data_IF_588267222842
#
_entry.id   IF_588267222842
#
_cell.length_a   1.000
_cell.length_b   1.000
_cell.length_c   1.000
_cell.angle_alpha   90.00
_cell.angle_beta   90.00
_cell.angle_gamma   90.00
#
_symmetry.space_group_name_H-M   'P 1'
#
loop_
_entity.id
_entity.type
_entity.pdbx_description
1 polymer ?
#
# COMPACT_ATOMS: atom_id res chain seq x y z
N UNK A 1 -8.61 -11.52 -0.54
CA UNK A 1 -7.13 -11.69 -0.11
C UNK A 1 -7.21 -12.35 1.49
N UNK A 2 -6.36 -13.21 1.94
CA UNK A 2 -6.31 -14.05 3.27
C UNK A 2 -5.67 -13.28 4.31
N UNK A 3 -5.84 -13.59 5.40
CA UNK A 3 -5.24 -12.88 6.32
C UNK A 3 -3.69 -13.61 6.55
N UNK A 4 -3.04 -12.11 6.28
CA UNK A 4 -1.52 -12.67 6.48
C UNK A 4 -0.39 -12.79 4.92
N UNK A 5 -1.37 -12.43 4.18
CA UNK A 5 -1.26 -13.02 2.86
C UNK A 5 -0.97 -11.23 2.17
N UNK A 6 0.50 -11.44 0.70
CA UNK A 6 0.34 -10.55 -0.20
C UNK A 6 -0.06 -10.65 -0.87
N UNK A 7 -1.03 -10.16 -1.60
CA UNK A 7 -1.77 -10.19 -2.83
C UNK A 7 -1.44 -8.68 -3.98
N UNK A 8 -0.63 -9.02 -4.93
CA UNK A 8 -0.59 -7.65 -5.54
C UNK A 8 -1.52 -7.52 -6.87
N UNK A 9 -2.17 -6.44 -7.30
CA UNK A 9 -2.56 -5.73 -8.16
C UNK A 9 -1.74 -5.10 -9.09
N UNK A 10 -1.62 -5.38 -10.29
CA UNK A 10 -0.52 -4.82 -11.14
C UNK A 10 -1.28 -4.42 -12.51
N UNK A 11 -0.88 -3.46 -13.00
CA UNK A 11 -1.58 -3.06 -14.49
C UNK A 11 -1.03 -1.64 -14.90
N UNK A 12 -0.76 -1.10 -15.89
CA UNK A 12 -1.08 -0.09 -16.64
C UNK A 12 -1.51 0.99 -16.21
N UNK A 13 -1.01 2.30 -16.27
CA UNK A 13 -1.98 3.60 -15.44
C UNK A 13 -3.12 3.62 -16.58
N UNK A 14 -4.14 3.84 -15.90
CA UNK A 14 -5.66 3.83 -16.36
C UNK A 14 -6.31 2.74 -16.45
N UNK A 15 -5.39 1.47 -16.11
CA UNK A 15 -6.01 0.34 -15.85
C UNK A 15 -7.45 -0.11 -15.12
N UNK A 16 -7.20 1.04 -13.51
CA UNK A 16 -8.68 0.86 -12.64
C UNK A 16 -8.01 0.22 -11.62
N UNK A 17 -6.79 0.45 -11.56
CA UNK A 17 -5.97 -0.13 -9.90
C UNK A 17 -7.03 0.62 -8.89
N UNK A 18 -5.82 2.15 -8.89
CA UNK A 18 -6.81 2.97 -7.75
C UNK A 18 -8.27 2.57 -7.46
N UNK A 19 -9.07 2.85 -8.78
CA UNK A 19 -10.24 2.67 -8.41
C UNK A 19 -10.73 1.41 -7.55
N UNK A 20 -10.34 0.45 -8.07
CA UNK A 20 -10.21 -0.85 -6.83
C UNK A 20 -9.94 -0.54 -5.78
N UNK A 21 -9.04 -0.18 -5.64
CA UNK A 21 -8.98 0.23 -4.52
C UNK A 21 -9.72 1.17 -3.31
N UNK A 22 -10.63 2.47 -4.52
CA UNK A 22 -11.18 3.32 -3.55
C UNK A 22 -12.72 2.75 -2.97
N UNK A 23 -13.03 1.47 -4.11
CA UNK A 23 -14.33 1.02 -4.13
C UNK A 23 -13.61 0.04 -2.33
N UNK A 24 -13.11 -0.70 -2.55
CA UNK A 24 -12.59 -1.78 -1.24
C UNK A 24 -12.30 -0.42 -0.08
N UNK A 25 -11.93 0.20 -0.08
CA UNK A 25 -11.77 1.23 1.46
C UNK A 25 -13.15 2.09 1.47
N UNK A 26 -14.02 1.86 0.57
CA UNK A 26 -15.56 2.83 0.78
C UNK A 26 -15.26 4.51 0.55
N UNK A 27 -14.37 4.50 -0.25
CA UNK A 27 -13.96 5.71 -0.70
C UNK A 27 -14.95 6.42 -1.92
N UNK A 28 -15.68 5.27 -2.22
CA UNK A 28 -16.40 5.06 -3.45
C UNK A 28 -17.30 4.24 -3.66
N UNK A 29 -18.80 4.26 -3.66
CA UNK A 29 -19.35 2.86 -3.61
C UNK A 29 -19.46 1.98 -5.11
N UNK A 30 -19.48 0.89 -4.48
CA UNK A 30 -19.64 -0.42 -5.93
C UNK A 30 -21.21 -0.32 -6.10
N UNK A 31 -21.32 -0.37 -7.52
CA UNK A 31 -22.45 -0.44 -8.10
C UNK A 31 -22.96 -1.95 -8.05
N UNK A 32 -22.04 -2.69 -8.48
CA UNK A 32 -22.32 -4.10 -8.37
C UNK A 32 -21.28 -4.98 -7.98
N UNK A 33 -21.62 -6.48 -7.51
CA UNK A 33 -21.12 -7.63 -6.51
C UNK A 33 -21.30 -6.86 -5.04
N UNK A 34 -20.00 -8.03 -4.67
CA UNK A 34 -20.07 -8.07 -3.02
C UNK A 34 -18.81 -7.92 -2.36
N UNK A 35 -18.97 -7.24 -1.14
CA UNK A 35 -17.21 -6.50 -0.35
C UNK A 35 -17.31 -7.07 0.99
N UNK A 36 -16.93 -8.74 1.18
CA UNK A 36 -16.87 -9.34 2.47
C UNK A 36 -15.25 -9.05 3.00
N UNK A 37 -15.43 -8.74 4.40
CA UNK A 37 -14.77 -8.79 5.52
C UNK A 37 -15.01 -9.64 6.62
N UNK A 38 -14.91 -10.75 6.79
CA UNK A 38 -14.30 -12.10 7.60
C UNK A 38 -15.79 -12.36 6.84
N UNK A 39 -16.79 -12.66 6.32
CA UNK A 39 -17.81 -13.27 5.92
C UNK A 39 -19.00 -12.36 5.72
N UNK A 40 -18.63 -10.83 6.66
CA UNK A 40 -19.53 -10.04 6.74
C UNK A 40 -19.42 -8.67 5.71
N UNK A 41 -20.85 -8.45 4.96
CA UNK A 41 -20.89 -7.93 3.94
C UNK A 41 -20.92 -6.40 4.42
N UNK A 42 -19.74 -5.59 3.80
CA UNK A 42 -19.33 -4.32 4.00
C UNK A 42 -19.81 -3.49 3.06
N UNK A 43 -21.36 -3.72 1.86
CA UNK A 43 -21.51 -2.91 1.17
C UNK A 43 -22.22 -1.74 1.77
N UNK A 44 -21.99 -0.53 1.60
CA UNK A 44 -22.68 0.68 2.11
C UNK A 44 -21.59 1.40 3.18
N UNK A 45 -20.26 0.30 3.60
CA UNK A 45 -19.80 0.82 4.59
C UNK A 45 -18.78 1.89 4.35
N UNK A 46 -18.65 3.20 5.15
CA UNK A 46 -17.98 4.43 4.81
C UNK A 46 -16.30 4.13 5.08
N UNK A 47 -14.99 4.65 4.76
CA UNK A 47 -13.90 4.58 4.97
C UNK A 47 -13.49 4.55 6.58
N UNK A 48 -14.09 5.60 7.45
CA UNK A 48 -14.03 5.33 8.55
C UNK A 48 -14.34 3.88 9.44
N UNK A 49 -15.20 3.51 8.82
CA UNK A 49 -15.98 2.37 9.17
C UNK A 49 -15.17 1.17 9.13
N UNK A 50 -14.52 0.98 7.70
CA UNK A 50 -13.34 0.19 7.61
C UNK A 50 -11.77 0.56 8.10
N UNK A 51 -11.86 1.48 8.19
CA UNK A 51 -10.35 1.81 9.09
C UNK A 51 -10.53 1.03 10.01
N UNK A 52 -11.53 1.73 11.28
CA UNK A 52 -11.93 1.02 12.58
C UNK A 52 -11.88 -0.61 13.03
N UNK A 53 -12.05 -0.83 11.56
CA UNK A 53 -12.16 -2.46 11.47
C UNK A 53 -10.82 -3.47 10.43
N UNK A 54 -9.63 -1.94 10.97
CA UNK A 54 -8.02 -2.44 9.96
C UNK A 54 -8.09 -2.25 9.15
N UNK A 55 -8.89 -2.16 8.03
CA UNK A 55 -8.68 -2.14 6.49
C UNK A 55 -8.23 -0.32 6.36
N UNK A 56 -7.00 -0.54 6.07
CA UNK A 56 -6.42 1.31 5.69
C UNK A 56 -5.69 1.21 4.55
N UNK A 57 -6.21 2.14 3.64
CA UNK A 57 -5.64 2.27 2.14
C UNK A 57 -4.58 3.77 2.61
N UNK A 58 -3.48 3.58 1.77
CA UNK A 58 -2.51 4.64 2.03
C UNK A 58 -2.30 5.07 0.31
N UNK A 59 -3.14 5.99 0.01
CA UNK A 59 -3.06 6.79 -1.34
C UNK A 59 -2.23 6.96 -1.99
N UNK A 60 -2.32 7.14 -3.46
CA UNK A 60 -0.88 7.56 -4.18
C UNK A 60 -0.63 9.07 -3.95
N UNK A 61 1.09 9.82 -4.16
CA UNK A 61 0.35 11.08 -4.05
C UNK A 61 0.84 12.09 -2.78
N UNK A 62 1.53 10.39 -1.64
CA UNK A 62 2.12 11.21 -0.04
C UNK A 62 0.61 11.71 0.71
N UNK A 63 -0.16 11.61 0.89
CA UNK A 63 -1.06 12.07 1.53
C UNK A 63 -0.56 12.79 2.97
N UNK A 64 0.14 12.63 3.33
CA UNK A 64 0.62 13.59 4.36
C UNK A 64 0.37 15.51 4.45
N UNK A 65 -0.27 15.69 5.73
CA UNK A 65 -0.48 16.84 6.10
C UNK A 65 1.12 17.89 6.18
N UNK A 66 1.02 18.58 4.85
CA UNK A 66 2.52 19.03 4.75
C UNK A 66 2.96 19.89 5.73
N UNK A 67 1.57 21.22 6.16
CA UNK A 67 1.85 22.03 7.14
C UNK A 67 2.08 21.69 8.59
N UNK A 68 1.77 20.34 9.15
CA UNK A 68 1.91 19.57 9.91
C UNK A 68 3.74 18.93 10.25
N UNK A 69 3.98 18.68 11.43
CA UNK A 69 5.11 18.09 11.79
C UNK A 69 4.94 16.59 11.67
N UNK A 70 6.09 15.53 11.20
CA UNK A 70 6.30 14.14 11.70
C UNK A 70 5.20 13.64 12.41
N UNK A 71 5.53 13.96 13.42
CA UNK A 71 4.89 13.91 15.11
C UNK A 71 3.07 13.84 14.71
N UNK A 72 2.77 14.85 14.42
CA UNK A 72 1.69 15.35 14.13
C UNK A 72 0.65 14.23 13.21
N UNK A 73 1.21 14.39 12.21
CA UNK A 73 1.24 13.34 10.91
C UNK A 73 1.30 11.94 11.84
N UNK A 74 1.97 11.37 12.28
CA UNK A 74 1.66 9.88 13.07
C UNK A 74 0.21 9.79 14.25
N UNK A 75 0.43 11.08 15.02
CA UNK A 75 -0.79 11.19 16.26
C UNK A 75 -2.24 11.50 15.15
N UNK A 76 -2.14 12.23 14.05
CA UNK A 76 -3.44 11.34 13.11
C UNK A 76 -3.46 10.35 12.69
N UNK A 77 -2.92 9.48 12.61
CA UNK A 77 -2.80 8.36 12.00
C UNK A 77 -3.68 7.28 13.20
N UNK A 78 -3.32 7.50 14.57
CA UNK A 78 -4.36 6.97 15.98
C UNK A 78 -5.39 7.83 16.11
N UNK A 79 -6.16 8.25 15.30
CA UNK A 79 -7.06 9.08 15.64
C UNK A 79 -8.30 8.70 16.31
N UNK A 80 -8.59 7.39 15.25
CA UNK A 80 -10.26 6.65 15.75
C UNK A 80 -9.82 5.77 16.83
N UNK A 81 -8.29 5.58 17.19
CA UNK A 81 -8.49 4.61 18.56
C UNK A 81 -8.07 5.23 19.76
N UNK A 82 -8.35 6.68 19.38
CA UNK A 82 -8.80 7.39 20.82
C UNK A 82 -7.77 7.07 21.94
N UNK A 83 -6.55 6.97 21.71
CA UNK A 83 -5.55 6.49 23.04
C UNK A 83 -5.82 7.58 23.71
N UNK A 84 -4.77 7.20 25.44
CA UNK A 84 -4.41 8.17 26.07
C UNK A 84 -2.64 8.09 25.63
N UNK A 85 -2.01 8.88 26.22
CA UNK A 85 -0.90 9.79 26.30
C UNK A 85 0.20 8.22 26.10
N UNK A 86 -0.21 7.56 27.19
CA UNK A 86 1.36 6.48 27.27
C UNK A 86 1.01 5.54 25.86
N UNK A 87 -0.25 5.35 25.76
CA UNK A 87 -0.46 3.93 24.68
C UNK A 87 0.08 5.01 23.30
N UNK A 88 -0.27 6.18 22.81
CA UNK A 88 -0.28 6.90 21.95
C UNK A 88 1.44 6.98 21.64
N UNK A 89 2.40 7.06 23.13
CA UNK A 89 3.78 7.31 23.17
C UNK A 89 4.26 5.57 22.68
N UNK A 90 3.55 4.47 23.16
CA UNK A 90 4.16 3.19 22.80
C UNK A 90 3.81 2.78 21.50
N UNK A 91 3.13 3.47 20.78
CA UNK A 91 2.61 2.95 19.11
C UNK A 91 3.45 3.97 18.11
N UNK A 92 4.10 5.23 18.65
CA UNK A 92 4.74 6.01 18.36
C UNK A 92 6.04 5.07 18.09
N UNK A 93 6.57 4.70 18.95
CA UNK A 93 7.88 4.10 19.63
C UNK A 93 8.01 3.04 18.08
N UNK A 94 6.98 2.14 18.60
CA UNK A 94 7.08 0.90 16.86
C UNK A 94 7.18 1.37 15.51
N UNK A 95 6.25 2.78 15.56
CA UNK A 95 6.94 3.22 14.02
C UNK A 95 7.88 3.65 14.29
N UNK A 96 8.41 4.69 15.14
CA UNK A 96 10.08 4.79 14.77
C UNK A 96 10.83 3.81 14.40
N UNK A 97 10.64 2.34 15.29
CA UNK A 97 11.67 1.73 15.50
C UNK A 97 11.57 0.75 13.71
N UNK A 98 10.47 0.63 12.92
CA UNK A 98 10.47 0.89 11.52
C UNK A 98 10.72 1.97 10.90
N UNK A 99 10.84 3.49 11.15
CA UNK A 99 11.20 4.36 10.34
C UNK A 99 12.39 5.19 11.10
N UNK A 100 13.43 4.64 11.63
CA UNK A 100 14.29 5.83 12.38
C UNK A 100 14.23 7.00 11.96
N UNK A 101 14.24 7.31 10.37
CA UNK A 101 14.55 8.76 9.99
C UNK A 101 13.09 9.63 10.71
N UNK A 102 12.49 8.87 10.92
CA UNK A 102 11.19 10.05 10.98
C UNK A 102 11.28 9.81 12.47
N UNK A 103 12.22 9.05 13.15
CA UNK A 103 12.06 9.46 14.54
C UNK A 103 12.85 10.72 14.51
N UNK A 104 14.28 11.13 13.77
CA UNK A 104 15.20 11.76 13.67
C UNK A 104 14.55 13.22 13.20
N UNK A 105 13.57 13.12 12.70
CA UNK A 105 12.83 14.30 12.49
C UNK A 105 11.31 14.90 12.49
N UNK A 106 11.15 13.70 13.71
CA UNK A 106 9.57 13.94 14.44
C UNK A 106 8.95 15.45 14.63
N UNK A 107 9.91 16.53 14.98
CA UNK A 107 9.58 18.10 15.38
C UNK A 107 9.51 18.92 13.61
N UNK A 108 10.01 17.99 12.25
CA UNK A 108 9.99 18.67 11.58
C UNK A 108 9.20 18.80 10.48
N UNK A 109 8.54 19.99 9.66
CA UNK A 109 7.30 19.86 8.84
C UNK A 109 7.42 18.84 7.55
N UNK A 110 6.49 18.47 7.90
CA UNK A 110 6.61 16.90 6.60
C UNK A 110 6.29 17.51 5.08
N UNK A 111 6.09 19.08 4.77
CA UNK A 111 6.38 19.35 3.27
C UNK A 111 7.65 19.38 3.25
N UNK A 112 8.47 19.47 3.78
CA UNK A 112 10.01 19.63 3.85
C UNK A 112 10.69 18.29 3.67
N UNK A 113 10.37 16.87 3.91
CA UNK A 113 10.91 16.23 3.80
C UNK A 113 10.78 15.57 2.38
N UNK A 114 11.92 14.75 1.84
CA UNK A 114 11.82 13.96 0.71
C UNK A 114 10.63 12.97 0.33
N UNK A 115 10.85 13.32 -1.08
CA UNK A 115 9.33 11.78 -1.56
C UNK A 115 9.62 10.75 -0.83
N UNK A 116 10.26 10.21 0.11
CA UNK A 116 10.98 8.92 -0.13
C UNK A 116 10.48 8.87 1.76
N UNK A 117 10.70 9.71 2.59
CA UNK A 117 10.43 10.29 3.44
C UNK A 117 9.00 10.37 4.30
N UNK A 118 8.83 11.32 3.25
CA UNK A 118 7.08 11.33 2.97
C UNK A 118 6.52 10.31 2.40
N UNK A 119 6.87 9.13 1.87
CA UNK A 119 6.16 7.91 1.74
C UNK A 119 6.38 6.93 2.62
N UNK A 120 7.59 6.98 3.17
CA UNK A 120 7.73 6.14 4.55
C UNK A 120 6.65 7.00 6.33
N UNK A 121 6.72 8.44 5.94
CA UNK A 121 5.55 9.30 6.75
C UNK A 121 4.10 8.50 6.34
N UNK A 122 3.67 8.35 5.57
CA UNK A 122 2.16 8.25 4.97
C UNK A 122 1.74 6.49 5.76
N UNK A 123 3.12 5.73 4.74
CA UNK A 123 3.26 4.51 5.98
C UNK A 123 3.15 4.39 7.39
N UNK A 124 4.03 5.33 7.74
CA UNK A 124 4.29 5.18 9.26
C UNK A 124 2.56 5.37 9.82
N UNK A 125 2.18 7.07 9.40
CA UNK A 125 0.45 7.08 9.76
C UNK A 125 -0.20 5.94 9.65
N UNK A 126 -0.63 5.12 8.85
CA UNK A 126 -1.07 4.10 7.93
C UNK A 126 -0.49 3.07 9.68
N UNK A 127 0.73 2.91 9.91
CA UNK A 127 0.46 1.80 11.10
C UNK A 127 -0.16 2.23 12.42
N UNK A 128 -0.29 3.73 12.81
CA UNK A 128 -0.61 3.96 13.98
C UNK A 128 -2.08 3.67 13.54
N UNK A 129 -2.71 3.28 12.58
CA UNK A 129 -4.18 2.78 12.84
C UNK A 129 -4.35 1.94 13.36
N UNK A 130 -2.93 0.70 13.80
CA UNK A 130 -3.40 -0.75 13.71
C UNK A 130 -3.82 -1.66 12.90
N UNK A 131 -3.23 -1.68 11.90
CA UNK A 131 -3.85 -1.76 10.80
C UNK A 131 -4.09 -3.51 10.30
N UNK A 132 -4.77 -4.13 10.73
CA UNK A 132 -5.17 -6.01 10.00
C UNK A 132 -4.21 -5.79 8.79
N UNK A 133 -5.45 -4.95 7.75
CA UNK A 133 -4.51 -4.91 5.98
C UNK A 133 -4.39 -3.87 5.92
N UNK A 134 -2.87 -3.54 5.16
CA UNK A 134 -3.03 -2.02 4.48
C UNK A 134 -3.19 -2.12 3.12
N UNK A 135 -3.31 -1.25 2.31
CA UNK A 135 -3.90 -0.72 0.89
C UNK A 135 -3.14 -0.18 -0.07
N UNK A 136 -1.41 -0.02 0.11
CA UNK A 136 -0.37 0.70 -0.84
C UNK A 136 -0.97 1.07 -1.97
N UNK A 137 -1.39 2.02 -3.00
CA UNK A 137 -1.90 2.40 -4.01
C UNK A 137 0.13 3.07 -4.85
N UNK A 138 0.22 2.55 -5.54
CA UNK A 138 1.60 2.81 -5.98
C UNK A 138 2.81 3.72 -4.97
N UNK A 139 2.99 2.66 -4.13
CA UNK A 139 3.81 3.54 -2.74
C UNK A 139 5.70 3.41 -3.42
N UNK A 140 6.11 2.88 -5.06
CA UNK A 140 6.85 3.24 -5.33
C UNK A 140 7.10 4.05 -6.37
N UNK A 141 6.41 4.78 -7.25
CA UNK A 141 5.77 6.01 -7.32
C UNK A 141 7.12 7.35 -7.59
N UNK A 142 7.76 7.33 -8.41
CA UNK A 142 8.63 8.49 -8.22
C UNK A 142 9.56 8.47 -7.57
N UNK A 143 10.05 7.42 -6.57
CA UNK A 143 10.83 7.46 -5.80
C UNK A 143 12.39 7.16 -6.60
N UNK A 144 13.65 7.28 -6.12
CA UNK A 144 15.11 6.65 -6.15
C UNK A 144 14.55 5.28 -6.13
N UNK A 145 15.75 4.54 -6.77
CA UNK A 145 15.96 2.89 -6.59
C UNK A 145 16.24 2.63 -5.58
N UNK A 146 16.69 3.29 -4.53
CA UNK A 146 17.07 2.80 -3.59
C UNK A 146 16.27 2.54 -2.60
N UNK A 147 15.26 3.52 -2.26
CA UNK A 147 14.32 3.93 -1.46
C UNK A 147 13.11 3.15 -2.05
N UNK A 148 13.04 3.05 -3.16
CA UNK A 148 12.13 1.68 -3.53
C UNK A 148 12.66 0.43 -3.25
N UNK A 149 13.41 -0.17 -3.01
CA UNK A 149 14.05 -1.61 -2.52
C UNK A 149 13.70 -1.18 -0.80
N UNK A 150 13.69 -0.16 -0.35
CA UNK A 150 13.85 -0.23 0.84
C UNK A 150 12.18 0.03 1.44
N UNK A 151 11.57 0.49 0.65
CA UNK A 151 9.79 0.53 0.92
C UNK A 151 9.17 -1.16 0.94
N UNK A 152 9.88 -1.68 -0.59
CA UNK A 152 9.45 -3.43 -0.63
C UNK A 152 10.03 -4.22 0.62
N UNK A 153 11.04 -4.10 1.21
CA UNK A 153 11.57 -4.41 2.32
C UNK A 153 10.95 -4.23 3.78
N UNK A 154 10.63 -3.35 3.77
CA UNK A 154 9.33 -2.97 4.67
C UNK A 154 8.55 -3.61 4.78
N UNK A 155 7.75 -2.93 3.42
CA UNK A 155 6.24 -4.30 3.26
C UNK A 155 6.49 -5.36 3.34
N UNK A 156 7.19 -6.37 2.89
CA UNK A 156 7.83 -7.41 3.30
C UNK A 156 8.06 -7.52 4.97
N UNK A 157 8.53 -6.86 5.67
CA UNK A 157 8.72 -7.02 6.91
C UNK A 157 7.55 -6.70 7.99
N UNK A 158 6.52 -6.06 7.54
CA UNK A 158 5.04 -5.94 8.00
C UNK A 158 3.99 -7.11 8.04
N UNK A 159 4.30 -7.69 6.52
CA UNK A 159 3.45 -8.84 6.16
C UNK A 159 3.77 -10.13 7.13
N UNK A 160 5.83 -10.44 7.64
CA UNK A 160 6.35 -11.52 8.09
C UNK A 160 5.85 -11.25 9.29
N UNK A 161 5.10 -10.07 10.14
CA UNK A 161 4.62 -9.71 11.16
C UNK A 161 3.17 -9.93 11.28
N UNK A 162 2.95 -10.64 10.19
CA UNK A 162 0.98 -10.86 10.03
C UNK A 162 0.42 -9.66 9.21
N UNK A 163 0.59 -8.41 9.12
CA UNK A 163 -0.31 -7.72 8.24
C UNK A 163 -0.08 -8.24 7.07
N UNK A 164 -1.52 -8.16 6.44
CA UNK A 164 -2.15 -8.33 5.37
C UNK A 164 -1.92 -7.56 4.51
N UNK A 165 -1.47 -7.65 3.33
CA UNK A 165 -1.35 -6.51 2.24
C UNK A 165 -2.18 -6.85 0.77
N UNK A 166 -3.04 -5.64 0.29
CA UNK A 166 -3.20 -5.52 -0.91
C UNK A 166 -2.42 -4.13 -1.80
N UNK A 167 -1.64 -5.00 -2.46
CA UNK A 167 -0.55 -3.59 -2.59
C UNK A 167 -1.19 -3.33 -4.28
N UNK A 168 -0.92 -2.42 -4.76
CA UNK A 168 -1.26 -1.89 -6.27
C UNK A 168 -0.03 -1.04 -6.51
N UNK A 169 0.51 -1.64 -7.93
CA UNK A 169 2.00 -1.20 -7.89
C UNK A 169 1.89 -1.52 -9.62
N UNK A 170 2.47 0.11 -10.38
CA UNK A 170 3.48 -0.30 -12.07
C UNK A 170 4.69 -1.12 -12.22
N UNK A 171 5.44 -0.79 -10.55
CA UNK A 171 6.91 -1.44 -10.49
C UNK A 171 6.17 -3.27 -10.34
N UNK A 172 5.80 -4.17 -11.38
CA UNK A 172 5.65 -5.37 -11.30
C UNK A 172 6.36 -6.09 -11.20
N UNK A 173 7.81 -6.03 -11.38
CA UNK A 173 8.98 -6.80 -10.96
C UNK A 173 9.30 -7.03 -9.35
N UNK A 174 9.21 -5.79 -8.36
CA UNK A 174 9.40 -5.53 -6.93
C UNK A 174 8.09 -6.03 -6.76
N UNK A 175 6.70 -5.77 -6.91
CA UNK A 175 5.69 -6.17 -6.01
C UNK A 175 5.56 -7.69 -6.29
N UNK A 176 6.00 -8.36 -7.40
CA UNK A 176 5.58 -9.79 -7.82
C UNK A 176 6.51 -10.74 -6.63
N UNK A 177 7.89 -10.11 -6.72
CA UNK A 177 8.84 -10.63 -5.69
C UNK A 177 8.58 -10.67 -3.93
N UNK A 178 7.46 -10.01 -3.83
CA UNK A 178 6.89 -10.05 -2.52
C UNK A 178 5.43 -10.46 -2.16
N UNK A 179 4.83 -10.95 -3.54
CA UNK A 179 3.49 -10.89 -3.22
C UNK A 179 3.71 -12.86 -3.20
N UNK A 180 2.48 -13.15 -2.50
CA UNK A 180 2.04 -14.79 -2.36
C UNK A 180 1.43 -15.26 -3.67
N UNK A 181 0.69 -13.86 -3.98
CA UNK A 181 -0.62 -14.30 -5.65
C UNK A 181 -0.46 -12.70 -6.20
N UNK A 182 -0.58 -12.54 -7.42
CA UNK A 182 -1.09 -11.71 -7.80
C UNK A 182 -2.16 -11.78 -8.89
N UNK A 183 -2.33 -10.24 -9.43
CA UNK A 183 -3.62 -10.16 -10.28
C UNK A 183 -2.75 -9.39 -11.52
N UNK A 184 -3.26 -9.28 -12.36
CA UNK A 184 -3.04 -8.19 -13.88
C UNK A 184 -4.39 -7.88 -14.14
N UNK A 185 -4.37 -6.27 -13.93
CA UNK A 185 -5.66 -5.62 -13.94
C UNK A 185 -5.12 -4.66 -15.83
N UNK A 186 -5.99 -5.26 -16.46
CA UNK A 186 -6.32 -4.04 -17.51
C UNK A 186 -7.32 -3.57 -18.04
N UNK A 187 -7.74 -2.61 -18.29
CA UNK A 187 -8.64 -1.54 -18.59
C UNK A 187 -9.85 -2.11 -17.92
N UNK A 188 -10.04 -2.20 -16.83
CA UNK A 188 -11.00 -2.61 -15.36
C UNK A 188 -11.20 -4.31 -15.53
N UNK A 189 -10.63 -5.20 -16.52
CA UNK A 189 -10.84 -6.53 -16.23
C UNK A 189 -9.32 -7.49 -15.52
N UNK A 190 -9.44 -8.22 -15.24
CA UNK A 190 -8.44 -9.18 -14.44
C UNK A 190 -7.98 -10.21 -15.84
N UNK A 191 -6.76 -10.19 -16.64
CA UNK A 191 -6.64 -10.79 -17.38
C UNK A 191 -5.51 -11.83 -17.17
N UNK A 192 -4.93 -11.69 -15.78
CA UNK A 192 -3.95 -13.10 -15.34
C UNK A 192 -4.17 -12.94 -14.47
N UNK A 193 -3.66 -14.25 -13.49
CA UNK A 193 -3.72 -14.43 -12.23
C UNK A 193 -2.64 -15.97 -11.66
N UNK A 194 -2.14 -15.37 -10.96
CA UNK A 194 -1.08 -16.88 -10.62
C UNK A 194 -0.45 -16.36 -9.25
N UNK A 195 0.89 -17.00 -8.94
CA UNK A 195 1.38 -16.77 -7.63
C UNK A 195 2.66 -15.83 -8.27
N UNK A 196 2.81 -14.84 -7.58
CA UNK A 196 4.43 -14.09 -7.25
C UNK A 196 5.30 -14.51 -8.69
N UNK A 197 5.48 -15.69 -8.10
CA UNK A 197 6.88 -16.26 -9.62
C UNK A 197 6.28 -16.95 -10.26
N UNK A 198 5.48 -17.42 -10.76
CA UNK A 198 4.63 -17.50 -11.73
C UNK A 198 4.31 -16.46 -12.97
N UNK A 199 4.27 -15.49 -12.11
CA UNK A 199 3.55 -13.74 -12.90
C UNK A 199 5.02 -13.69 -13.13
N UNK A 200 6.26 -13.59 -12.40
CA UNK A 200 7.32 -13.00 -12.38
C UNK A 200 8.05 -13.88 -13.80
N UNK A 201 7.59 -14.84 -13.72
CA UNK A 201 8.22 -15.69 -15.38
C UNK A 201 7.43 -15.47 -16.17
N UNK A 202 6.23 -15.01 -16.41
CA UNK A 202 4.95 -15.07 -17.39
C UNK A 202 5.73 -14.19 -18.40
N UNK A 203 5.79 -14.67 -19.91
CA UNK A 203 6.16 -13.70 -20.66
C UNK A 203 5.16 -12.62 -21.04
N UNK A 204 3.49 -12.69 -20.91
CA UNK A 204 3.03 -11.94 -21.30
C UNK A 204 3.35 -10.68 -20.34
N UNK A 205 2.94 -10.72 -18.98
CA UNK A 205 4.05 -9.72 -18.09
C UNK A 205 5.29 -8.93 -18.21
N UNK A 206 6.34 -10.11 -18.13
CA UNK A 206 7.44 -9.58 -19.08
C UNK A 206 7.64 -8.55 -20.08
N UNK A 207 6.80 -8.89 -21.31
CA UNK A 207 6.74 -7.87 -22.44
C UNK A 207 6.08 -6.33 -21.83
N UNK A 208 4.50 -7.33 -21.34
CA UNK A 208 3.97 -5.30 -20.57
C UNK A 208 4.77 -4.64 -19.95
N UNK A 209 5.29 -4.69 -18.86
CA UNK A 209 5.74 -4.75 -17.19
C UNK A 209 6.81 -4.37 -16.85
N UNK A 210 7.74 -5.61 -17.33
CA UNK A 210 9.21 -5.90 -16.79
C UNK A 210 10.32 -5.34 -17.20
N UNK A 211 10.13 -4.43 -18.92
CA UNK A 211 10.83 -3.50 -19.21
C UNK A 211 12.15 -4.39 -20.37
N UNK A 212 12.20 -2.98 -20.89
CA UNK A 212 13.46 -3.46 -22.08
C UNK A 212 14.60 -4.17 -22.40
N UNK A 213 14.62 -5.22 -21.38
CA UNK A 213 15.68 -6.05 -21.27
C UNK A 213 15.23 -7.42 -21.81
N UNK A 214 14.05 -7.14 -22.24
CA UNK A 214 13.29 -8.02 -23.15
C UNK A 214 13.47 -8.12 -25.10
N UNK A 215 14.57 -8.30 -25.50
CA UNK A 215 14.89 -8.40 -26.91
C UNK A 215 14.11 -9.28 -26.93
N UNK A 216 12.60 -9.69 -27.69
CA UNK A 216 12.30 -10.19 -28.52
C UNK A 216 10.60 -9.64 -29.01
N UNK A 217 10.91 -9.45 -30.37
CA UNK A 217 9.95 -9.55 -31.48
C UNK A 217 9.01 -8.97 -31.65
N UNK A 218 9.04 -7.51 -31.38
CA UNK A 218 8.01 -6.66 -31.68
C UNK A 218 8.07 -5.96 -32.38
N UNK A 219 9.37 -5.74 -33.57
CA UNK A 219 9.45 -5.14 -34.72
C UNK A 219 9.07 -5.84 -36.14
N UNK A 220 8.09 -5.37 -36.29
CA UNK A 220 6.94 -5.39 -37.32
C UNK A 220 5.94 -4.59 -37.45
#
# INVERSE_FOLDING_TARGET
VEAGEVVSLIGANGAGKTTLLNVISGMHPSWEGSRLLNEVETKGWRAEKLVAHGIVQIPEAEKVFTPLSVLENLELGAYLRRLGRTALQQELEKVFAVFPVLRERENQPAGTLSGGERQMLALGKALMAQPRMIMPDEPSLGLAPTIVVEIFRILRSLNEQGTTILLVEQNAKESLRISHRAYVLDTGRIVLTGTGEDLLHNEEVKRAFLGKDYHGKWER
#
